data_IF_311034780062
#
_entry.id   IF_311034780062
#
_cell.length_a   1.000
_cell.length_b   1.000
_cell.length_c   1.000
_cell.angle_alpha   90.00
_cell.angle_beta   90.00
_cell.angle_gamma   90.00
#
_symmetry.space_group_name_H-M   'P 1'
#
loop_
_entity.id
_entity.type
_entity.pdbx_description
1 polymer ?
#
# COMPACT_ATOMS: atom_id res chain seq x y z
N UNK A 1 -9.83 -9.44 -20.41
CA UNK A 1 -7.96 -9.59 -19.82
C UNK A 1 -7.42 -9.50 -21.09
N UNK A 2 -6.27 -9.28 -20.66
CA UNK A 2 -5.18 -9.07 -22.21
C UNK A 2 -4.73 -10.21 -22.74
N UNK A 3 -4.12 -11.53 -21.90
CA UNK A 3 -4.19 -12.42 -21.90
C UNK A 3 -2.63 -12.56 -22.79
N UNK A 4 -1.52 -11.41 -22.20
CA UNK A 4 0.22 -10.96 -22.68
C UNK A 4 0.55 -12.42 -22.63
N UNK A 5 0.47 -13.28 -21.78
CA UNK A 5 0.93 -14.65 -21.12
C UNK A 5 0.01 -15.62 -20.49
N UNK A 6 0.13 -16.47 -20.56
CA UNK A 6 -0.27 -17.98 -19.90
C UNK A 6 -0.81 -17.72 -18.50
N UNK A 7 -1.47 -17.75 -18.01
CA UNK A 7 -2.03 -17.65 -16.37
C UNK A 7 -1.40 -18.62 -15.34
N UNK A 8 -0.39 -19.51 -15.93
CA UNK A 8 0.34 -20.79 -15.37
C UNK A 8 1.48 -20.44 -15.29
N UNK A 9 2.12 -19.08 -16.28
CA UNK A 9 3.27 -18.25 -15.87
C UNK A 9 3.02 -16.96 -15.21
N UNK A 10 1.52 -16.45 -15.60
CA UNK A 10 1.16 -15.42 -14.52
C UNK A 10 -0.06 -15.58 -14.18
N UNK A 11 -0.15 -16.19 -12.49
CA UNK A 11 -2.13 -16.28 -11.96
C UNK A 11 -2.67 -14.41 -12.20
N UNK A 12 -4.18 -15.05 -12.40
CA UNK A 12 -4.96 -13.59 -12.13
C UNK A 12 -4.50 -13.38 -10.54
N UNK A 13 -4.70 -11.78 -10.67
CA UNK A 13 -4.42 -10.89 -9.57
C UNK A 13 -5.40 -10.95 -7.89
N UNK A 14 -4.80 -11.43 -7.20
CA UNK A 14 -5.81 -11.37 -6.16
C UNK A 14 -7.09 -10.27 -5.84
N UNK A 15 -7.60 -10.59 -4.50
CA UNK A 15 -8.92 -9.31 -4.43
C UNK A 15 -8.52 -8.04 -3.92
N UNK A 16 -7.54 -8.48 -3.23
CA UNK A 16 -6.77 -6.75 -2.61
C UNK A 16 -5.39 -5.87 -3.59
N UNK A 17 -5.51 -6.45 -4.69
CA UNK A 17 -4.47 -5.87 -5.26
C UNK A 17 -5.16 -4.98 -6.43
N UNK A 18 -6.35 -4.87 -6.83
CA UNK A 18 -7.72 -4.20 -7.35
C UNK A 18 -7.78 -2.61 -6.57
N UNK A 19 -8.56 -2.68 -5.54
CA UNK A 19 -8.26 -1.43 -4.26
C UNK A 19 -6.57 -1.16 -4.18
N UNK A 20 -5.83 -1.90 -3.84
CA UNK A 20 -4.83 -1.53 -3.63
C UNK A 20 -4.16 -0.59 -5.12
N UNK A 21 -4.48 -0.69 -5.98
CA UNK A 21 -4.04 0.76 -7.52
C UNK A 21 -4.56 1.89 -6.46
N UNK A 22 -5.76 2.46 -5.93
CA UNK A 22 -6.00 3.31 -5.30
C UNK A 22 -4.59 4.13 -4.41
N UNK A 23 -3.91 3.32 -4.23
CA UNK A 23 -2.97 3.72 -2.95
C UNK A 23 -1.79 4.87 -3.71
N UNK A 24 -2.23 4.76 -5.58
CA UNK A 24 -1.27 6.18 -6.07
C UNK A 24 -2.21 7.31 -5.52
N UNK A 25 -3.56 7.47 -5.46
CA UNK A 25 -4.13 8.63 -4.91
C UNK A 25 -3.44 9.69 -3.41
N UNK A 26 -2.75 8.70 -2.55
CA UNK A 26 -2.69 9.25 -1.72
C UNK A 26 -0.95 10.00 -1.77
N UNK A 27 -0.55 9.15 -2.35
CA UNK A 27 1.13 9.40 -2.77
C UNK A 27 1.20 10.92 -3.63
N UNK A 28 0.10 10.88 -4.20
CA UNK A 28 -0.38 12.11 -5.17
C UNK A 28 -0.43 13.46 -4.93
N UNK A 29 -1.52 13.17 -3.96
CA UNK A 29 -2.23 14.28 -2.55
C UNK A 29 -1.14 14.73 -2.15
N UNK A 30 -0.37 14.02 -1.44
CA UNK A 30 1.46 13.60 -0.75
C UNK A 30 2.29 14.96 -1.47
N UNK A 31 2.61 14.57 -2.68
CA UNK A 31 3.22 15.60 -3.41
C UNK A 31 2.92 16.59 -4.14
N UNK A 32 1.59 17.24 -4.34
CA UNK A 32 0.89 18.18 -4.50
C UNK A 32 0.88 19.24 -2.72
N UNK A 33 1.06 18.70 -1.52
CA UNK A 33 0.69 18.92 -0.83
C UNK A 33 2.38 20.02 -0.59
N UNK A 34 3.51 19.76 -0.57
CA UNK A 34 5.03 20.11 -0.75
C UNK A 34 5.07 21.26 -1.18
N UNK A 35 4.90 21.62 -2.65
CA UNK A 35 5.26 22.92 -3.15
C UNK A 35 4.74 24.34 -2.60
N UNK A 36 3.60 23.79 -1.56
CA UNK A 36 2.66 25.44 -0.87
C UNK A 36 2.66 24.89 0.47
N UNK A 37 2.89 23.63 1.03
CA UNK A 37 3.13 23.13 2.73
C UNK A 37 1.90 23.45 3.00
N UNK A 38 1.05 23.01 1.81
CA UNK A 38 -0.45 22.47 2.21
C UNK A 38 -1.08 21.58 3.07
N UNK A 39 -0.86 22.38 4.69
CA UNK A 39 -1.85 21.20 5.58
C UNK A 39 -3.14 20.11 4.96
N UNK A 40 -3.66 20.87 4.55
CA UNK A 40 -4.82 20.31 3.86
C UNK A 40 -5.15 19.40 3.22
N UNK A 41 -3.89 19.54 2.36
CA UNK A 41 -3.68 18.18 1.17
C UNK A 41 -2.51 17.16 1.94
N UNK A 42 -1.84 17.73 2.72
CA UNK A 42 -1.05 16.37 3.67
C UNK A 42 -2.14 15.56 4.28
N UNK A 43 -3.00 15.83 5.34
CA UNK A 43 -4.10 15.31 5.81
C UNK A 43 -5.41 14.48 4.88
N UNK A 44 -5.24 14.72 4.02
CA UNK A 44 -6.56 14.27 3.12
C UNK A 44 -5.25 12.86 2.61
N UNK A 45 -4.01 13.33 2.27
CA UNK A 45 -2.70 12.29 1.61
C UNK A 45 -3.02 11.37 2.89
N UNK A 46 -2.68 11.64 3.92
CA UNK A 46 -2.97 10.37 5.50
C UNK A 46 -3.90 9.77 5.42
N UNK A 47 -4.63 10.72 5.83
CA UNK A 47 -6.09 9.82 5.98
C UNK A 47 -6.72 9.02 4.87
N UNK A 48 -6.65 9.73 3.37
CA UNK A 48 -6.81 8.16 1.72
C UNK A 48 -5.30 7.44 2.02
N UNK A 49 -4.33 7.34 2.71
CA UNK A 49 -3.25 6.47 2.71
C UNK A 49 -3.33 5.74 3.94
N UNK A 50 -3.96 5.60 4.53
CA UNK A 50 -4.69 4.61 6.09
C UNK A 50 -5.77 3.45 5.23
N UNK A 51 -6.76 4.62 4.44
CA UNK A 51 -8.33 4.30 3.28
C UNK A 51 -7.33 2.64 2.36
N UNK A 52 -6.46 4.02 1.39
CA UNK A 52 -6.35 3.13 -0.06
C UNK A 52 -5.01 2.58 0.34
N UNK A 53 -3.88 2.87 0.76
CA UNK A 53 -2.67 1.98 1.12
C UNK A 53 -2.66 0.99 2.18
N UNK A 54 -3.13 1.41 3.32
CA UNK A 54 -2.42 0.44 4.20
C UNK A 54 -4.23 -0.85 4.42
N UNK A 55 -5.30 0.21 4.38
CA UNK A 55 -6.72 -1.16 4.27
C UNK A 55 -6.45 -2.56 3.30
N UNK A 56 -6.01 -2.07 1.94
CA UNK A 56 -5.99 -3.20 0.80
C UNK A 56 -4.61 -4.15 1.46
N UNK A 57 -3.65 -3.79 2.12
CA UNK A 57 -2.92 -4.90 2.52
C UNK A 57 -3.29 -5.77 3.53
N UNK A 58 -4.21 -5.01 4.82
CA UNK A 58 -4.57 -6.15 5.82
C UNK A 58 -5.51 -6.81 5.06
N UNK A 59 -6.46 -6.58 4.47
CA UNK A 59 -7.53 -7.20 3.69
C UNK A 59 -6.72 -7.98 3.10
N UNK A 60 -5.63 -8.23 1.85
CA UNK A 60 -5.15 -8.68 1.06
C UNK A 60 -4.17 -10.27 2.45
N UNK A 61 -3.87 -9.72 3.15
CA UNK A 61 -3.12 -10.43 4.29
C UNK A 61 -4.06 -11.55 4.69
N UNK A 62 -5.38 -11.13 4.89
CA UNK A 62 -6.46 -12.17 5.73
C UNK A 62 -6.59 -13.07 4.09
N UNK A 63 -6.88 -12.53 3.19
CA UNK A 63 -7.05 -13.05 1.77
C UNK A 63 -6.77 -14.19 1.19
N UNK A 64 -4.98 -14.06 1.44
CA UNK A 64 -4.22 -15.06 1.27
C UNK A 64 -3.55 -16.09 2.24
N UNK A 65 -4.42 -15.79 3.05
CA UNK A 65 -4.13 -16.62 4.87
C UNK A 65 -4.20 -18.09 4.56
N UNK A 66 -5.34 -18.64 3.89
CA UNK A 66 -5.72 -19.83 3.47
C UNK A 66 -4.83 -20.72 2.77
N UNK A 67 -4.83 -19.68 1.48
CA UNK A 67 -4.01 -20.12 0.37
C UNK A 67 -2.12 -20.58 0.83
N UNK A 68 -1.66 -19.87 1.85
CA UNK A 68 -0.36 -19.46 2.40
C UNK A 68 -0.41 -20.88 3.31
N UNK A 69 -1.64 -21.03 3.87
CA UNK A 69 -1.77 -22.64 4.81
C UNK A 69 -1.62 -23.96 4.15
N UNK A 70 -2.27 -23.75 3.34
CA UNK A 70 -2.49 -24.68 1.97
C UNK A 70 -0.93 -25.21 1.30
N UNK A 71 -0.30 -24.00 1.06
CA UNK A 71 0.96 -24.17 0.58
C UNK A 71 1.75 -24.75 1.42
N UNK A 72 1.92 -23.89 2.84
CA UNK A 72 2.89 -24.49 4.12
C UNK A 72 3.08 -25.80 4.73
N UNK A 73 1.50 -26.16 4.88
CA UNK A 73 1.04 -27.58 5.58
C UNK A 73 0.74 -28.44 4.71
N UNK A 74 0.47 -28.30 3.18
CA UNK A 74 -0.19 -29.27 2.23
C UNK A 74 1.30 -29.29 1.28
N UNK A 75 2.13 -28.70 1.06
CA UNK A 75 2.91 -28.30 0.24
C UNK A 75 2.22 -28.30 -1.16
N UNK A 76 1.16 -27.53 -1.23
CA UNK A 76 -0.04 -27.41 -2.53
C UNK A 76 -0.18 -25.75 -2.76
N UNK A 77 0.31 -25.44 -3.98
CA UNK A 77 0.07 -24.13 -4.34
C UNK A 77 -1.05 -24.29 -5.77
N UNK A 78 -1.72 -23.03 -5.76
CA UNK A 78 -2.76 -23.17 -6.75
C UNK A 78 -2.60 -21.79 -7.76
N UNK A 79 -1.44 -21.21 -7.67
CA UNK A 79 -1.58 -19.54 -8.16
C UNK A 79 -0.09 -19.57 -8.32
N UNK A 80 0.41 -19.44 -9.45
CA UNK A 80 2.12 -18.97 -9.66
C UNK A 80 2.61 -18.28 -10.71
N UNK A 81 3.78 -17.51 -10.19
CA UNK A 81 4.06 -16.59 -10.61
C UNK A 81 5.81 -16.58 -11.27
N UNK A 82 6.04 -16.46 -12.40
CA UNK A 82 7.36 -17.11 -12.89
C UNK A 82 8.06 -18.21 -12.66
N UNK A 83 6.78 -19.33 -12.14
CA UNK A 83 7.49 -20.98 -11.33
C UNK A 83 7.27 -20.88 -10.09
N UNK A 84 7.32 -19.96 -9.52
CA UNK A 84 6.92 -19.57 -7.90
C UNK A 84 5.79 -19.74 -7.52
N UNK A 85 5.24 -19.99 -5.98
CA UNK A 85 3.84 -19.98 -5.76
C UNK A 85 3.66 -18.58 -5.52
N UNK A 86 2.62 -18.00 -6.18
CA UNK A 86 1.72 -16.50 -6.06
C UNK A 86 1.68 -15.98 -4.51
N UNK A 87 1.18 -16.87 -4.04
CA UNK A 87 0.91 -16.70 -2.57
C UNK A 87 2.70 -15.84 -1.69
N UNK A 88 3.67 -16.93 -1.89
CA UNK A 88 4.69 -16.11 -1.18
C UNK A 88 5.50 -15.22 -2.03
N UNK A 89 5.69 -14.92 -3.54
CA UNK A 89 6.01 -13.48 -3.72
C UNK A 89 5.06 -12.42 -3.19
N UNK A 90 3.68 -12.92 -3.44
CA UNK A 90 2.86 -11.92 -2.83
C UNK A 90 2.71 -11.17 -1.46
N UNK A 91 2.80 -12.11 -0.19
CA UNK A 91 3.44 -11.71 1.20
C UNK A 91 4.92 -10.99 1.05
N UNK A 92 5.65 -11.55 0.47
CA UNK A 92 7.08 -10.27 0.08
C UNK A 92 6.75 -9.24 -0.38
N UNK A 93 6.04 -9.26 -1.50
CA UNK A 93 5.64 -7.93 -1.70
C UNK A 93 4.69 -7.14 -0.80
N UNK A 94 3.76 -7.68 -0.12
CA UNK A 94 2.88 -7.10 0.68
C UNK A 94 3.93 -6.33 2.10
N UNK A 95 4.97 -7.01 2.57
CA UNK A 95 5.81 -7.02 3.68
C UNK A 95 6.17 -5.53 3.14
N UNK A 96 7.11 -5.64 1.92
CA UNK A 96 7.90 -3.81 1.30
C UNK A 96 6.62 -3.17 1.40
N UNK A 97 5.76 -3.45 1.10
CA UNK A 97 4.54 -2.03 0.67
C UNK A 97 4.25 -1.88 2.23
N UNK A 98 3.76 -2.93 3.32
CA UNK A 98 3.37 -2.45 4.24
C UNK A 98 4.69 -1.37 4.99
N UNK A 99 6.05 -1.84 4.69
CA UNK A 99 7.12 -1.09 5.13
C UNK A 99 7.14 0.53 4.46
N UNK A 100 7.13 0.38 3.19
CA UNK A 100 6.92 1.84 2.41
C UNK A 100 6.39 2.49 3.18
N UNK A 101 4.60 2.48 3.39
CA UNK A 101 3.61 2.83 3.73
C UNK A 101 3.77 3.29 5.45
N UNK A 102 4.17 2.28 5.99
CA UNK A 102 4.58 2.63 7.13
C UNK A 102 5.25 3.95 7.50
N UNK A 103 6.37 4.24 6.57
CA UNK A 103 7.47 5.29 7.36
C UNK A 103 6.77 6.51 5.83
N UNK A 104 5.69 6.16 5.05
CA UNK A 104 5.56 7.33 4.51
C UNK A 104 4.67 8.19 5.54
N UNK A 105 3.61 7.36 6.01
CA UNK A 105 2.70 7.83 7.44
C UNK A 105 3.20 8.57 8.04
N UNK A 106 3.84 7.92 9.29
CA UNK A 106 5.20 8.34 9.77
C UNK A 106 5.88 9.94 9.35
N UNK A 107 6.55 9.94 8.20
CA UNK A 107 6.93 11.12 7.57
C UNK A 107 5.82 12.31 7.91
N UNK A 108 5.12 11.88 6.86
CA UNK A 108 3.78 12.84 6.55
C UNK A 108 3.53 13.22 8.16
N UNK A 109 3.28 12.63 9.19
CA UNK A 109 2.70 12.97 10.31
C UNK A 109 3.55 14.24 11.14
N UNK A 110 5.15 13.26 11.25
CA UNK A 110 5.91 14.61 11.36
C UNK A 110 6.37 15.81 10.90
N UNK A 111 5.99 15.51 9.27
CA UNK A 111 6.17 17.19 8.51
C UNK A 111 4.43 17.74 8.92
N UNK A 112 3.85 17.28 8.72
CA UNK A 112 2.32 17.49 9.49
C UNK A 112 2.80 18.80 10.77
N UNK A 113 3.21 17.69 11.77
CA UNK A 113 3.22 18.41 13.32
C UNK A 113 4.45 19.96 12.53
N UNK A 114 5.27 19.74 12.02
CA UNK A 114 6.60 20.76 11.75
C UNK A 114 5.68 21.86 10.93
N UNK A 115 4.69 21.74 10.08
CA UNK A 115 4.33 22.61 9.33
C UNK A 115 3.11 23.62 10.22
N UNK A 116 2.51 22.72 11.07
CA UNK A 116 1.67 23.61 11.83
C UNK A 116 1.84 24.71 13.04
N UNK A 117 3.11 23.42 13.55
CA UNK A 117 4.24 24.57 14.58
C UNK A 117 4.73 26.08 14.16
N UNK A 118 5.00 25.73 12.86
CA UNK A 118 5.38 27.16 12.14
C UNK A 118 4.73 27.93 11.60
N UNK A 119 3.54 27.38 11.46
CA UNK A 119 2.41 28.29 11.00
C UNK A 119 1.95 29.37 12.20
N UNK A 120 2.04 28.88 13.55
CA UNK A 120 1.25 28.96 14.98
C UNK A 120 2.88 29.67 15.06
N UNK A 121 3.89 29.35 15.37
CA UNK A 121 4.97 30.62 15.40
C UNK A 121 5.06 32.15 14.91
N UNK A 122 4.46 31.88 13.37
CA UNK A 122 4.49 33.07 12.89
C UNK A 122 3.23 33.73 12.94
N UNK A 123 2.02 33.49 13.55
CA UNK A 123 0.70 34.24 13.51
C UNK A 123 1.24 35.06 14.87
N UNK A 124 1.73 34.31 16.02
CA UNK A 124 2.21 34.81 17.57
C UNK A 124 3.34 35.89 17.41
N UNK A 125 3.78 35.79 16.56
CA UNK A 125 4.86 37.33 16.31
C UNK A 125 4.64 38.35 15.13
#
# INVERSE_FOLDING_TARGET
HLNLVSHDLVAMPYQWEYPYLLSLLPSFIGALAMPKNNISYLVISMISAGLFSVAPLIFGAMEMFPLAQQLYRHGKAYRFIFGFSAVSVMYLLMVIAIQVHAWQIYYSKKLLDAWFNSTQEKKKK
#
